data_IF_608327516474
#
_entry.id   IF_608327516474
#
_cell.length_a   1.000
_cell.length_b   1.000
_cell.length_c   1.000
_cell.angle_alpha   90.00
_cell.angle_beta   90.00
_cell.angle_gamma   90.00
#
_symmetry.space_group_name_H-M   'P 1'
#
loop_
_entity.id
_entity.type
_entity.pdbx_description
1 polymer ?
#
# COMPACT_ATOMS: atom_id res chain seq x y z
N UNK A 1 48.90 -1.04 59.37
CA UNK A 1 47.82 -2.32 59.63
C UNK A 1 46.79 -2.03 59.06
N UNK A 2 45.89 -0.74 59.04
CA UNK A 2 44.61 -0.35 59.07
C UNK A 2 44.30 0.30 57.40
N UNK A 3 45.57 1.14 57.30
CA UNK A 3 45.89 1.51 55.60
C UNK A 3 45.32 0.23 54.48
N UNK A 4 46.43 -1.27 54.67
CA UNK A 4 46.26 -2.26 54.25
C UNK A 4 45.31 -2.73 53.87
N UNK A 5 44.79 -2.84 54.93
CA UNK A 5 43.04 -3.69 54.73
C UNK A 5 42.32 -2.31 54.02
N UNK A 6 42.30 -1.25 54.31
CA UNK A 6 41.42 -0.38 53.60
C UNK A 6 41.51 -0.26 52.13
N UNK A 7 43.52 -0.42 51.87
CA UNK A 7 43.35 -0.58 50.19
C UNK A 7 43.03 -1.78 49.49
N UNK A 8 43.30 -3.07 50.49
CA UNK A 8 43.03 -4.42 49.65
C UNK A 8 40.98 -4.23 49.49
N UNK A 9 40.32 -3.96 50.47
CA UNK A 9 38.99 -3.88 50.27
C UNK A 9 38.65 -2.93 48.91
N UNK A 10 39.13 -1.63 48.76
CA UNK A 10 39.43 -1.07 47.15
C UNK A 10 39.83 -1.46 46.08
N UNK A 11 40.37 -2.72 46.33
CA UNK A 11 41.00 -2.74 45.04
C UNK A 11 39.63 -4.41 44.62
N UNK A 12 39.47 -5.18 45.71
CA UNK A 12 38.27 -6.00 45.81
C UNK A 12 37.14 -5.16 45.05
N UNK A 13 36.56 -4.33 45.90
CA UNK A 13 35.41 -4.07 45.32
C UNK A 13 35.25 -3.40 43.87
N UNK A 14 36.63 -2.51 43.37
CA UNK A 14 36.87 -2.20 41.68
C UNK A 14 37.10 -3.62 41.15
N UNK A 15 37.28 -4.77 41.61
CA UNK A 15 37.49 -6.15 40.47
C UNK A 15 35.85 -6.43 40.63
N UNK A 16 35.02 -6.02 41.60
CA UNK A 16 33.44 -6.61 41.68
C UNK A 16 32.75 -5.75 40.76
N UNK A 17 33.26 -4.49 41.04
CA UNK A 17 32.46 -3.72 39.83
C UNK A 17 32.95 -3.64 38.59
N UNK A 18 34.09 -4.02 38.33
CA UNK A 18 34.21 -4.50 36.79
C UNK A 18 33.57 -5.48 36.40
N UNK A 19 33.44 -6.66 36.90
CA UNK A 19 33.17 -8.20 36.80
C UNK A 19 31.25 -7.78 35.89
N UNK A 20 30.90 -6.92 37.13
CA UNK A 20 29.73 -6.65 36.88
C UNK A 20 29.18 -6.14 35.86
N UNK A 21 29.86 -5.10 35.57
CA UNK A 21 30.10 -4.17 34.38
C UNK A 21 29.62 -4.88 32.83
N UNK A 22 31.02 -6.34 32.88
CA UNK A 22 31.16 -6.53 32.07
C UNK A 22 29.84 -7.74 31.86
N UNK A 23 29.42 -7.84 32.72
CA UNK A 23 28.65 -9.39 32.83
C UNK A 23 27.19 -8.35 32.12
N UNK A 24 26.70 -7.44 32.58
CA UNK A 24 25.73 -6.33 31.53
C UNK A 24 26.04 -6.37 30.76
N UNK A 25 27.01 -5.93 30.15
CA UNK A 25 27.02 -5.68 28.36
C UNK A 25 27.42 -6.89 27.41
N UNK A 26 27.44 -7.73 28.64
CA UNK A 26 27.42 -9.28 27.89
C UNK A 26 26.03 -9.49 27.22
N UNK A 27 25.18 -8.99 28.59
CA UNK A 27 23.64 -9.50 28.14
C UNK A 27 22.77 -8.54 27.63
N UNK A 28 22.89 -7.45 27.59
CA UNK A 28 22.80 -6.14 26.39
C UNK A 28 22.98 -6.75 24.63
N UNK A 29 24.67 -7.32 25.24
CA UNK A 29 24.90 -7.81 23.21
C UNK A 29 23.93 -8.82 23.23
N UNK A 30 23.97 -9.81 23.90
CA UNK A 30 23.40 -11.28 24.09
C UNK A 30 21.65 -11.09 23.41
N UNK A 31 21.20 -9.76 23.59
CA UNK A 31 19.85 -9.11 23.82
C UNK A 31 19.44 -8.75 22.01
N UNK A 32 20.53 -7.85 22.06
CA UNK A 32 20.64 -7.37 20.66
C UNK A 32 20.82 -8.11 20.14
N UNK A 33 21.89 -9.17 19.89
CA UNK A 33 22.24 -10.26 18.48
C UNK A 33 20.78 -11.11 18.32
N UNK A 34 19.94 -11.13 19.36
CA UNK A 34 18.71 -12.15 19.16
C UNK A 34 17.43 -10.70 18.41
N UNK A 35 17.64 -9.53 18.58
CA UNK A 35 16.92 -8.97 17.65
C UNK A 35 16.95 -8.64 15.99
N UNK A 36 18.33 -9.05 15.84
CA UNK A 36 18.90 -9.27 14.28
C UNK A 36 18.70 -9.92 13.33
N UNK A 37 17.95 -11.42 13.95
CA UNK A 37 17.73 -12.81 13.50
C UNK A 37 16.12 -12.44 13.00
N UNK A 38 15.40 -11.39 13.77
CA UNK A 38 13.93 -11.87 13.85
C UNK A 38 13.59 -10.78 12.05
N UNK A 39 14.85 -10.79 11.17
CA UNK A 39 14.14 -10.15 9.76
C UNK A 39 13.05 -11.44 9.28
N UNK A 40 11.84 -10.89 8.88
CA UNK A 40 11.08 -12.14 8.78
C UNK A 40 11.70 -12.34 7.33
N UNK A 41 11.55 -14.06 7.37
CA UNK A 41 12.49 -14.65 6.44
C UNK A 41 11.12 -14.74 4.95
N UNK A 42 9.78 -14.30 5.17
CA UNK A 42 8.79 -14.52 4.38
C UNK A 42 8.67 -13.11 3.04
N UNK A 43 9.34 -12.20 3.65
CA UNK A 43 9.38 -11.46 2.52
C UNK A 43 10.18 -11.48 1.10
N UNK A 44 11.29 -13.18 1.33
CA UNK A 44 11.64 -12.96 -0.21
C UNK A 44 10.72 -14.48 -1.17
N UNK A 45 9.98 -15.10 -0.16
CA UNK A 45 8.98 -15.92 -0.76
C UNK A 45 7.65 -15.37 -1.53
N UNK A 46 7.41 -14.07 -0.61
CA UNK A 46 6.07 -13.85 -1.60
C UNK A 46 6.29 -13.27 -2.66
N UNK A 47 7.38 -12.80 -3.46
CA UNK A 47 7.64 -12.51 -4.61
C UNK A 47 7.60 -13.73 -6.03
N UNK A 48 8.37 -14.62 -4.99
CA UNK A 48 9.00 -16.08 -6.00
C UNK A 48 7.40 -16.71 -6.19
N UNK A 49 6.72 -17.02 -5.01
CA UNK A 49 5.51 -17.65 -5.17
C UNK A 49 4.27 -16.81 -5.89
N UNK A 50 4.29 -15.25 -6.12
CA UNK A 50 3.55 -14.48 -6.75
C UNK A 50 3.59 -14.99 -8.79
N UNK A 51 5.11 -15.02 -8.39
CA UNK A 51 5.69 -15.12 -10.05
C UNK A 51 5.10 -16.85 -10.50
N UNK A 52 5.12 -17.43 -9.66
CA UNK A 52 4.84 -18.94 -10.00
C UNK A 52 3.25 -19.23 -10.15
N UNK A 53 2.68 -18.45 -9.23
CA UNK A 53 0.93 -18.30 -9.29
C UNK A 53 0.42 -17.63 -10.54
N UNK A 54 1.04 -16.66 -10.98
CA UNK A 54 0.68 -16.27 -11.92
C UNK A 54 1.27 -16.51 -13.39
N UNK A 55 2.08 -17.54 -13.13
CA UNK A 55 2.60 -18.69 -14.46
C UNK A 55 1.56 -19.62 -14.67
N UNK A 56 0.73 -20.01 -13.53
CA UNK A 56 0.08 -21.51 -13.57
C UNK A 56 -1.17 -21.20 -14.22
N UNK A 57 -1.83 -19.79 -13.75
CA UNK A 57 -3.02 -19.05 -14.46
C UNK A 57 -3.11 -18.44 -15.70
N UNK A 58 -1.92 -18.53 -16.21
CA UNK A 58 -2.41 -18.21 -17.59
C UNK A 58 -1.92 -19.84 -18.56
N UNK A 59 -1.28 -20.79 -17.92
CA UNK A 59 -1.35 -22.01 -18.56
C UNK A 59 -2.74 -22.73 -18.79
N UNK A 60 -3.55 -22.65 -17.43
CA UNK A 60 -4.51 -22.67 -17.66
C UNK A 60 -5.86 -22.32 -18.66
N UNK A 61 -5.72 -20.90 -18.64
CA UNK A 61 -6.50 -20.30 -19.48
C UNK A 61 -5.59 -20.62 -20.69
N UNK A 62 -4.76 -21.01 -21.59
CA UNK A 62 -4.83 -21.43 -22.54
C UNK A 62 -5.03 -22.72 -23.34
N UNK A 63 -5.45 -23.32 -21.86
CA UNK A 63 -5.57 -24.77 -22.06
C UNK A 63 -7.28 -25.06 -22.02
N UNK A 64 -8.15 -24.20 -21.83
CA UNK A 64 -9.63 -23.71 -21.72
C UNK A 64 -9.93 -23.47 -23.22
N UNK A 65 -8.82 -22.51 -23.82
CA UNK A 65 -9.63 -22.20 -25.19
C UNK A 65 -9.19 -23.13 -26.17
N UNK A 66 -8.48 -23.98 -26.42
CA UNK A 66 -8.16 -25.52 -26.79
C UNK A 66 -9.36 -26.40 -27.05
N UNK A 67 -10.18 -26.42 -25.63
CA UNK A 67 -11.48 -27.48 -25.20
C UNK A 67 -12.63 -27.02 -25.87
N UNK A 68 -12.70 -25.76 -26.19
CA UNK A 68 -13.86 -25.19 -26.67
C UNK A 68 -13.84 -25.18 -28.73
N UNK A 69 -12.50 -25.34 -29.05
CA UNK A 69 -12.47 -25.42 -30.27
C UNK A 69 -13.26 -26.85 -30.96
N UNK A 70 -12.74 -27.64 -30.21
CA UNK A 70 -13.13 -28.95 -30.55
C UNK A 70 -14.34 -29.54 -30.37
N UNK A 71 -15.49 -29.07 -29.78
CA UNK A 71 -16.74 -29.19 -29.59
C UNK A 71 -17.66 -28.63 -30.15
N UNK A 72 -17.44 -27.40 -31.21
CA UNK A 72 -17.88 -26.21 -32.17
C UNK A 72 -18.53 -26.73 -32.94
N UNK A 73 -17.30 -27.67 -33.77
CA UNK A 73 -17.88 -28.33 -35.03
C UNK A 73 -19.07 -28.99 -35.43
N UNK A 74 -20.11 -29.05 -34.84
CA UNK A 74 -20.89 -29.81 -35.21
C UNK A 74 -22.63 -29.37 -35.54
N UNK A 75 -22.70 -27.95 -35.27
CA UNK A 75 -23.67 -27.10 -36.13
C UNK A 75 -23.34 -25.86 -36.53
N UNK A 76 -23.31 -25.76 -38.41
CA UNK A 76 -23.02 -25.07 -39.10
C UNK A 76 -23.92 -25.19 -40.39
N UNK A 77 -25.47 -25.53 -40.31
CA UNK A 77 -26.11 -25.39 -41.69
C UNK A 77 -27.03 -24.14 -41.85
N UNK A 78 -27.01 -23.67 -42.96
CA UNK A 78 -28.36 -22.55 -42.50
C UNK A 78 -28.31 -21.37 -42.06
N UNK A 79 -27.86 -19.90 -42.16
CA UNK A 79 -29.08 -19.36 -43.16
C UNK A 79 -28.40 -18.08 -43.80
N UNK A 80 -28.53 -17.69 -44.48
CA UNK A 80 -28.02 -16.80 -45.75
C UNK A 80 -28.65 -15.42 -45.83
N UNK A 81 -27.98 -14.33 -46.51
CA UNK A 81 -28.70 -12.99 -46.78
C UNK A 81 -28.96 -11.90 -45.45
N UNK A 82 -29.28 -10.76 -45.89
CA UNK A 82 -28.75 -9.84 -47.01
C UNK A 82 -28.71 -8.37 -46.26
N UNK A 83 -27.98 -7.90 -46.71
CA UNK A 83 -27.65 -6.10 -46.93
C UNK A 83 -28.28 -4.98 -46.40
N UNK A 84 -27.63 -3.83 -46.54
CA UNK A 84 -28.15 -2.47 -46.54
C UNK A 84 -27.82 -1.81 -44.82
N UNK A 85 -26.70 -0.68 -45.26
CA UNK A 85 -26.14 0.21 -45.84
C UNK A 85 -26.75 1.65 -45.92
N UNK A 86 -27.48 2.64 -45.26
CA UNK A 86 -27.78 3.47 -45.18
C UNK A 86 -26.70 5.02 -44.24
N UNK A 87 -25.88 5.20 -45.20
CA UNK A 87 -25.01 6.70 -44.88
C UNK A 87 -26.21 7.95 -45.26
N UNK A 88 -26.00 8.75 -44.32
CA UNK A 88 -26.70 9.93 -44.84
C UNK A 88 -25.72 11.16 -44.58
N UNK A 89 -25.05 11.68 -45.92
CA UNK A 89 -24.29 13.19 -46.09
C UNK A 89 -25.16 14.14 -45.23
N UNK A 90 -24.52 14.91 -44.92
CA UNK A 90 -24.77 16.17 -44.35
C UNK A 90 -24.23 17.41 -45.46
N UNK A 91 -25.36 18.32 -45.79
CA UNK A 91 -24.37 19.53 -46.64
C UNK A 91 -24.45 20.80 -45.98
N UNK A 92 -23.64 22.26 -46.36
CA UNK A 92 -23.85 23.25 -46.41
C UNK A 92 -23.13 24.28 -45.23
N UNK A 93 -22.38 24.72 -46.07
CA UNK A 93 -21.30 25.94 -45.55
C UNK A 93 -22.49 26.83 -45.48
N UNK A 94 -23.12 27.62 -44.43
CA UNK A 94 -23.15 28.92 -44.57
C UNK A 94 -22.77 30.05 -43.38
N UNK A 95 -21.69 30.85 -43.99
CA UNK A 95 -21.46 32.08 -43.11
C UNK A 95 -22.60 33.19 -42.83
N UNK A 96 -22.85 33.61 -41.99
CA UNK A 96 -23.56 35.02 -41.63
C UNK A 96 -23.75 35.82 -40.23
N UNK A 97 -22.81 36.96 -40.64
CA UNK A 97 -22.84 37.22 -38.76
C UNK A 97 -24.28 38.44 -38.97
N UNK A 98 -24.46 38.59 -37.82
CA UNK A 98 -24.94 39.91 -37.22
C UNK A 98 -25.37 39.87 -35.85
N UNK A 99 -24.74 41.04 -35.10
CA UNK A 99 -25.24 41.02 -33.70
C UNK A 99 -26.79 41.45 -33.19
N UNK A 100 -27.31 40.82 -31.75
CA UNK A 100 -28.21 41.58 -30.79
C UNK A 100 -29.24 40.84 -30.77
N UNK A 101 -29.44 40.15 -29.74
CA UNK A 101 -30.72 40.01 -28.81
C UNK A 101 -30.64 38.89 -27.44
N UNK A 102 -30.87 39.23 -26.38
CA UNK A 102 -30.65 37.90 -25.44
C UNK A 102 -31.87 37.58 -25.53
N UNK A 103 -32.70 36.13 -25.77
CA UNK A 103 -33.37 35.98 -24.45
C UNK A 103 -32.94 34.37 -23.60
N UNK A 104 -32.77 34.75 -22.26
CA UNK A 104 -32.85 32.99 -21.38
C UNK A 104 -33.41 32.35 -21.59
N UNK A 105 -33.43 30.92 -21.89
CA UNK A 105 -33.61 30.26 -22.14
C UNK A 105 -32.44 29.09 -21.59
N UNK A 106 -33.08 28.05 -20.36
CA UNK A 106 -32.45 26.83 -19.70
C UNK A 106 -32.58 25.83 -20.65
N UNK A 107 -31.54 25.24 -20.97
CA UNK A 107 -31.54 23.52 -21.15
C UNK A 107 -32.46 22.55 -20.03
N UNK A 108 -33.82 21.83 -19.81
CA UNK A 108 -33.49 20.81 -18.99
C UNK A 108 -33.33 19.81 -19.66
N UNK A 109 -31.65 18.85 -19.47
CA UNK A 109 -31.52 18.35 -19.69
C UNK A 109 -32.36 17.06 -18.92
N UNK A 110 -33.25 16.57 -19.81
CA UNK A 110 -33.90 14.98 -19.09
C UNK A 110 -32.99 14.20 -19.68
N UNK A 111 -32.13 13.80 -18.94
CA UNK A 111 -31.26 12.17 -19.48
C UNK A 111 -32.12 11.34 -19.20
N UNK A 112 -32.00 11.08 -20.53
CA UNK A 112 -32.98 9.59 -20.83
C UNK A 112 -32.22 8.17 -20.51
N UNK A 113 -31.75 7.61 -18.88
CA UNK A 113 -31.33 6.71 -18.69
C UNK A 113 -32.10 5.52 -19.53
N UNK A 114 -31.34 4.72 -20.03
CA UNK A 114 -32.11 3.28 -20.72
C UNK A 114 -32.13 2.20 -19.65
N UNK A 115 -33.31 1.97 -19.66
CA UNK A 115 -34.13 1.16 -18.78
C UNK A 115 -33.69 -0.81 -19.39
N UNK A 116 -32.34 -1.46 -19.15
CA UNK A 116 -32.42 -2.70 -19.77
C UNK A 116 -30.93 -3.04 -18.57
N UNK A 117 -31.11 -4.01 -18.05
CA UNK A 117 -31.58 -4.97 -17.18
C UNK A 117 -31.01 -5.63 -16.02
N UNK A 118 -31.99 -5.68 -15.67
CA UNK A 118 -31.92 -7.11 -14.28
C UNK A 118 -31.01 -7.80 -14.54
N UNK A 119 -29.61 -7.63 -13.63
CA UNK A 119 -28.43 -8.17 -13.22
C UNK A 119 -29.01 -8.59 -11.79
N UNK A 120 -29.22 -9.75 -12.25
CA UNK A 120 -28.92 -10.76 -10.82
C UNK A 120 -27.61 -10.51 -10.20
N UNK A 121 -27.64 -9.93 -9.19
CA UNK A 121 -26.77 -10.11 -8.49
C UNK A 121 -26.97 -11.54 -7.81
N UNK A 122 -26.31 -12.15 -8.14
CA UNK A 122 -25.42 -13.83 -7.66
C UNK A 122 -25.06 -13.27 -6.03
N UNK A 123 -25.66 -13.80 -5.23
CA UNK A 123 -24.84 -13.25 -3.71
C UNK A 123 -23.62 -13.88 -3.74
N UNK A 124 -22.70 -14.13 -4.14
CA UNK A 124 -21.63 -14.50 -3.87
C UNK A 124 -21.13 -13.61 -2.67
N UNK A 125 -20.88 -14.58 -2.13
CA UNK A 125 -21.09 -14.62 -0.27
C UNK A 125 -19.66 -14.35 -0.55
N UNK A 126 -18.98 -13.54 -0.82
CA UNK A 126 -17.42 -12.96 -0.63
C UNK A 126 -17.02 -13.28 1.08
N UNK A 127 -16.64 -14.18 1.51
CA UNK A 127 -16.13 -14.15 2.33
C UNK A 127 -15.02 -12.91 2.68
N UNK A 128 -15.68 -11.99 3.29
CA UNK A 128 -14.39 -11.02 4.46
C UNK A 128 -13.77 -11.26 5.33
N UNK A 129 -12.26 -10.84 4.64
CA UNK A 129 -11.31 -11.57 5.32
C UNK A 129 -12.09 -10.91 6.89
N UNK A 130 -11.85 -11.50 8.21
CA UNK A 130 -12.43 -11.59 8.85
C UNK A 130 -11.30 -10.79 9.64
N UNK A 131 -11.82 -9.05 9.39
CA UNK A 131 -11.29 -7.94 10.39
C UNK A 131 -11.26 -8.71 11.56
N UNK A 132 -9.95 -9.02 12.25
CA UNK A 132 -9.38 -9.76 13.24
C UNK A 132 -9.39 -8.35 14.33
N UNK A 133 -9.84 -7.85 15.00
CA UNK A 133 -9.81 -6.99 16.00
C UNK A 133 -8.89 -7.46 16.54
N UNK A 134 -7.52 -6.67 15.91
CA UNK A 134 -6.08 -6.94 17.13
C UNK A 134 -6.78 -6.20 18.37
N UNK A 135 -7.15 -6.73 19.36
CA UNK A 135 -7.03 -6.57 21.03
C UNK A 135 -6.11 -5.06 20.70
N UNK A 136 -6.59 -4.14 21.37
CA UNK A 136 -6.14 -2.94 21.57
C UNK A 136 -5.00 -3.28 23.04
N UNK A 137 -4.21 -4.03 22.99
CA UNK A 137 -2.43 -4.06 23.98
C UNK A 137 -1.82 -3.64 23.01
N UNK A 138 -2.14 -2.38 23.10
CA UNK A 138 -1.31 -1.45 22.19
C UNK A 138 0.07 -0.97 23.42
N UNK A 139 0.17 -1.73 24.18
CA UNK A 139 1.70 -0.90 24.73
C UNK A 139 2.53 -0.69 23.22
N UNK A 140 2.04 0.31 23.30
CA UNK A 140 2.94 0.81 21.99
C UNK A 140 4.43 0.64 22.31
N UNK A 141 5.09 -0.01 21.30
CA UNK A 141 6.63 -0.28 21.76
C UNK A 141 7.05 0.70 21.24
N UNK A 142 7.26 1.86 22.42
CA UNK A 142 8.08 3.02 22.16
C UNK A 142 9.52 2.74 21.56
N UNK A 143 10.00 2.46 20.26
CA UNK A 143 11.09 2.12 20.18
C UNK A 143 11.90 3.87 19.87
N UNK A 144 12.35 3.99 20.95
CA UNK A 144 12.92 4.70 22.00
C UNK A 144 13.52 6.27 21.48
N UNK A 145 13.71 5.53 19.76
CA UNK A 145 14.59 6.46 18.61
C UNK A 145 13.35 6.87 17.44
N UNK A 146 11.78 6.49 18.01
CA UNK A 146 11.14 7.05 17.36
C UNK A 146 10.68 8.61 17.32
N UNK A 147 10.40 9.62 16.96
CA UNK A 147 10.66 11.01 16.79
C UNK A 147 9.34 11.16 15.96
N UNK A 148 8.33 12.06 16.97
CA UNK A 148 7.18 12.94 16.36
C UNK A 148 7.56 13.50 15.12
N UNK A 149 6.56 14.18 14.53
CA UNK A 149 7.51 15.38 13.17
C UNK A 149 6.09 15.51 12.83
N UNK A 150 5.62 16.80 12.76
CA UNK A 150 4.32 17.17 11.87
C UNK A 150 5.07 17.05 10.53
N UNK A 151 3.96 17.37 9.37
CA UNK A 151 3.88 17.06 8.27
C UNK A 151 4.01 19.05 7.40
N UNK A 152 4.66 19.36 6.79
CA UNK A 152 4.72 20.83 6.28
C UNK A 152 4.17 20.49 4.66
N UNK A 153 4.29 19.70 4.23
CA UNK A 153 4.07 19.74 3.06
C UNK A 153 3.18 18.54 2.46
N UNK A 154 2.46 18.42 2.02
CA UNK A 154 1.53 17.19 0.94
C UNK A 154 2.29 15.96 0.05
N UNK A 155 2.05 15.04 0.58
CA UNK A 155 2.49 13.69 -0.46
C UNK A 155 1.80 12.94 -0.80
N UNK A 156 2.07 12.87 -2.28
CA UNK A 156 0.94 11.60 -2.83
C UNK A 156 1.91 10.09 -3.21
N UNK A 157 1.89 9.04 -2.59
CA UNK A 157 2.61 7.72 -2.74
C UNK A 157 2.59 7.23 -4.51
N UNK A 158 3.14 7.05 -4.91
CA UNK A 158 3.59 6.53 -6.24
C UNK A 158 4.15 4.99 -6.25
N UNK A 159 4.33 4.21 -5.10
CA UNK A 159 4.37 2.70 -4.98
C UNK A 159 3.38 2.36 -3.68
N UNK A 160 3.34 1.12 -3.25
CA UNK A 160 2.56 0.37 -2.33
C UNK A 160 3.37 0.72 -0.76
N UNK A 161 4.71 0.82 -0.94
CA UNK A 161 5.29 0.90 0.17
C UNK A 161 4.98 2.33 0.47
N UNK A 162 4.83 3.51 0.25
CA UNK A 162 4.88 4.92 -0.25
C UNK A 162 3.72 5.35 1.26
N UNK A 163 3.47 6.13 2.37
CA UNK A 163 2.36 6.59 2.75
C UNK A 163 2.02 7.88 2.28
N UNK A 164 0.45 7.84 2.09
CA UNK A 164 -0.06 9.40 2.05
C UNK A 164 0.19 10.32 3.19
N UNK A 165 0.97 11.52 2.81
CA UNK A 165 1.07 12.37 3.96
C UNK A 165 0.11 13.64 3.83
N UNK A 166 -0.42 14.13 4.59
CA UNK A 166 -1.52 15.55 4.42
C UNK A 166 -0.74 16.39 4.76
N UNK A 167 -0.89 17.84 5.22
CA UNK A 167 -0.08 18.66 5.55
C UNK A 167 -0.31 19.28 6.97
N UNK A 168 0.05 19.00 8.27
CA UNK A 168 -0.50 19.25 9.63
C UNK A 168 -0.97 17.29 10.25
N UNK A 169 -0.55 16.30 9.33
CA UNK A 169 -0.34 15.11 9.91
C UNK A 169 0.43 15.09 10.41
N UNK A 170 0.45 13.98 12.01
CA UNK A 170 1.79 13.91 12.61
C UNK A 170 2.06 12.37 12.43
N UNK A 171 3.56 12.52 12.41
CA UNK A 171 4.29 11.67 11.54
C UNK A 171 5.31 10.89 12.76
N UNK A 172 5.26 9.50 13.38
CA UNK A 172 6.18 9.12 13.51
C UNK A 172 7.29 8.43 13.11
N UNK A 173 8.57 9.54 13.30
CA UNK A 173 9.37 8.49 12.21
C UNK A 173 10.46 7.55 13.21
N UNK A 174 10.71 6.42 12.31
CA UNK A 174 11.30 5.45 13.38
C UNK A 174 13.16 5.20 12.30
N UNK A 175 13.11 5.75 11.43
CA UNK A 175 14.16 5.71 11.00
C UNK A 175 14.49 6.83 9.60
N UNK A 176 15.50 7.58 9.77
CA UNK A 176 15.74 8.75 8.32
C UNK A 176 17.09 7.52 7.82
N UNK A 177 16.44 8.17 6.17
CA UNK A 177 18.14 7.27 5.53
C UNK A 177 18.78 9.01 4.84
N UNK A 178 19.83 8.49 3.95
CA UNK A 178 20.81 9.82 3.81
C UNK A 178 20.30 9.89 2.19
N UNK A 179 19.34 9.22 2.16
CA UNK A 179 18.83 9.48 0.14
C UNK A 179 17.55 10.46 0.33
N UNK A 180 17.19 10.84 1.34
CA UNK A 180 16.62 11.81 1.83
C UNK A 180 15.03 11.32 2.35
N UNK A 181 14.79 10.09 1.85
CA UNK A 181 14.05 9.57 2.73
C UNK A 181 13.53 8.96 4.36
N UNK A 182 12.58 8.76 4.44
CA UNK A 182 12.41 8.59 6.23
C UNK A 182 11.25 7.37 6.42
N UNK A 183 11.56 6.47 7.32
CA UNK A 183 10.11 5.17 7.47
C UNK A 183 9.52 5.48 8.56
N UNK A 184 8.36 5.67 8.63
CA UNK A 184 7.47 6.40 9.23
C UNK A 184 5.78 6.01 9.43
N UNK A 185 5.27 6.02 10.44
CA UNK A 185 3.69 5.51 10.61
C UNK A 185 3.26 7.41 10.63
N UNK A 186 1.84 7.11 10.28
CA UNK A 186 1.05 8.58 10.23
C UNK A 186 0.17 8.05 11.36
N UNK A 187 -0.08 8.74 12.24
CA UNK A 187 -0.92 8.58 13.36
C UNK A 187 -2.28 9.00 13.08
N UNK A 188 -2.74 9.80 12.06
CA UNK A 188 -4.20 9.73 11.49
C UNK A 188 -4.89 8.26 10.87
N UNK A 189 -3.55 7.84 9.99
CA UNK A 189 -4.52 6.80 9.37
C UNK A 189 -3.70 5.31 9.81
N UNK A 190 -2.62 5.54 10.45
CA UNK A 190 -2.44 4.71 11.38
C UNK A 190 -1.41 3.44 10.35
N UNK A 191 -1.14 4.03 9.22
CA UNK A 191 -0.55 2.92 8.45
C UNK A 191 1.10 3.65 8.41
N UNK A 192 2.09 2.75 8.30
CA UNK A 192 3.58 2.67 7.90
C UNK A 192 4.01 2.37 7.05
N UNK A 193 4.87 3.24 6.14
CA UNK A 193 5.98 2.91 5.40
C UNK A 193 6.38 4.04 5.16
N UNK A 194 7.38 4.50 3.65
CA UNK A 194 8.01 5.27 3.23
C UNK A 194 7.97 6.79 2.83
N UNK A 195 8.12 7.90 3.26
CA UNK A 195 8.20 9.28 2.84
C UNK A 195 9.35 10.17 2.80
N UNK A 196 9.61 11.30 1.81
CA UNK A 196 10.65 11.98 1.54
C UNK A 196 10.66 12.87 3.22
N UNK A 197 11.99 13.44 3.25
CA UNK A 197 11.86 13.88 4.43
C UNK A 197 11.51 15.31 4.05
N UNK A 198 11.55 15.89 2.67
CA UNK A 198 11.27 17.19 2.35
C UNK A 198 9.77 17.38 3.02
N UNK A 199 8.51 16.56 3.37
CA UNK A 199 7.63 16.75 3.78
C UNK A 199 7.75 17.27 5.31
N UNK A 200 8.63 17.44 5.89
CA UNK A 200 8.99 18.07 7.36
C UNK A 200 9.49 19.55 7.07
N UNK A 201 10.37 19.86 6.21
CA UNK A 201 10.93 21.04 5.67
C UNK A 201 10.47 22.10 5.35
N UNK A 202 11.11 23.24 5.93
CA UNK A 202 10.45 24.70 5.34
C UNK A 202 11.13 24.99 4.12
#
# INVERSE_FOLDING_TARGET
MVYITKLVGFVILGLLAATIIVAIAVIVAHKRSHQINAYPQNLQTSSSERIRQSQTSMIERRQSIHRDILTSSVHLSSVSASSSSSSPNLPGIASGAAPGAVPVAAPTAITSWPQNSLFVFESTQHILPKYQEVEENSSLIINPTATEKIALRDFSPRIADEIAVVVGDRLLIFKSFEDGWCSAQNLRTRVAGICPLTVFED
#
